data_IF_113106053102
#
_entry.id   IF_113106053102
#
_cell.length_a   1.000
_cell.length_b   1.000
_cell.length_c   1.000
_cell.angle_alpha   90.00
_cell.angle_beta   90.00
_cell.angle_gamma   90.00
#
_symmetry.space_group_name_H-M   'P 1'
#
loop_
_entity.id
_entity.type
_entity.pdbx_description
1 polymer ?
#
# COMPACT_ATOMS: atom_id res chain seq x y z
N UNK A 1 -18.76 -12.65 1.86
CA UNK A 1 -17.42 -12.09 2.03
C UNK A 1 -17.16 -11.06 2.93
N UNK A 2 -15.75 -11.41 2.92
CA UNK A 2 -15.87 -10.23 3.86
C UNK A 2 -14.82 -9.41 3.43
N UNK A 3 -15.01 -7.89 3.61
CA UNK A 3 -14.02 -6.95 3.30
C UNK A 3 -12.89 -6.34 4.44
N UNK A 4 -11.67 -6.33 3.89
CA UNK A 4 -10.75 -5.77 4.80
C UNK A 4 -10.71 -4.16 5.08
N UNK A 5 -10.46 -3.36 6.12
CA UNK A 5 -10.17 -2.19 6.10
C UNK A 5 -9.10 -2.01 6.74
N UNK A 6 -8.27 -1.11 5.61
CA UNK A 6 -6.87 -0.63 6.22
C UNK A 6 -6.99 1.22 6.38
N UNK A 7 -6.34 1.08 7.22
CA UNK A 7 -6.06 2.69 8.01
C UNK A 7 -4.25 2.80 6.85
N UNK A 8 -4.49 3.97 5.79
CA UNK A 8 -3.21 3.94 5.00
C UNK A 8 -2.98 5.48 5.82
N UNK A 9 -1.43 5.76 6.04
CA UNK A 9 -0.87 6.88 6.84
C UNK A 9 -0.12 7.28 5.81
N UNK A 10 0.22 8.37 5.41
CA UNK A 10 1.35 9.52 4.46
C UNK A 10 2.57 9.43 5.54
N UNK A 11 3.73 8.74 4.96
CA UNK A 11 4.91 9.60 5.74
C UNK A 11 5.68 10.38 5.65
N UNK A 12 5.94 11.39 5.83
CA UNK A 12 6.38 12.74 4.79
C UNK A 12 8.19 12.21 5.09
N UNK A 13 8.63 12.70 4.40
CA UNK A 13 9.85 12.45 3.62
C UNK A 13 10.86 13.39 3.87
N UNK A 14 10.81 14.48 4.44
CA UNK A 14 11.44 15.70 4.46
C UNK A 14 11.79 15.95 6.17
N UNK A 15 12.82 15.39 6.95
CA UNK A 15 13.06 16.29 8.36
C UNK A 15 13.41 18.01 8.41
N UNK A 16 13.47 18.28 7.53
CA UNK A 16 13.96 19.92 6.94
C UNK A 16 12.29 20.74 7.41
N UNK A 17 10.93 20.10 7.09
CA UNK A 17 9.67 21.03 7.23
C UNK A 17 9.20 20.02 8.88
N UNK A 18 9.12 20.56 9.78
CA UNK A 18 8.33 20.45 11.01
C UNK A 18 8.31 19.41 11.26
N UNK A 19 8.04 18.99 12.99
CA UNK A 19 8.59 17.55 13.62
C UNK A 19 7.09 16.84 13.29
N UNK A 20 6.07 17.24 12.54
CA UNK A 20 4.65 16.56 12.56
C UNK A 20 4.47 17.77 11.67
N UNK A 21 3.98 17.58 10.21
CA UNK A 21 2.89 17.86 9.31
C UNK A 21 1.74 17.36 9.62
N UNK A 22 0.50 18.06 9.58
CA UNK A 22 -1.01 17.84 9.66
C UNK A 22 -0.91 15.88 9.11
N UNK A 23 -1.21 15.14 9.83
CA UNK A 23 -1.78 13.67 9.95
C UNK A 23 -2.45 13.74 8.73
N UNK A 24 -1.92 12.80 7.30
CA UNK A 24 -2.91 12.51 5.92
C UNK A 24 -2.64 11.24 6.15
N UNK A 25 -4.19 10.78 6.42
CA UNK A 25 -4.66 9.31 6.45
C UNK A 25 -5.70 9.30 5.42
N UNK A 26 -6.17 7.87 5.28
CA UNK A 26 -7.22 7.56 4.60
C UNK A 26 -7.53 5.71 5.03
N UNK A 27 -9.24 5.91 5.30
CA UNK A 27 -9.72 4.69 5.54
C UNK A 27 -9.95 4.17 4.73
N UNK A 28 -9.50 3.13 3.72
CA UNK A 28 -9.87 2.43 2.92
C UNK A 28 -10.58 0.77 2.78
N UNK A 29 -11.66 0.37 2.22
CA UNK A 29 -12.69 -1.04 2.51
C UNK A 29 -12.55 -1.29 0.94
N UNK A 30 -11.74 -2.82 1.34
CA UNK A 30 -11.22 -3.76 -0.38
C UNK A 30 -11.84 -5.27 0.57
N UNK A 31 -12.06 -5.72 -1.02
CA UNK A 31 -12.82 -7.28 -0.86
C UNK A 31 -11.62 -7.98 -0.40
N UNK A 32 -11.94 -9.23 0.84
CA UNK A 32 -10.73 -9.73 1.17
C UNK A 32 -9.65 -10.46 0.33
N UNK A 33 -10.37 -11.31 -1.09
CA UNK A 33 -10.04 -11.63 -2.31
C UNK A 33 -8.90 -10.55 -3.51
N UNK A 34 -8.90 -9.48 -2.87
CA UNK A 34 -7.99 -8.54 -3.37
C UNK A 34 -6.39 -8.81 -3.58
N UNK A 35 -6.26 -8.97 -4.83
CA UNK A 35 -4.08 -8.80 -4.95
C UNK A 35 -3.55 -7.30 -4.53
N UNK A 36 -2.36 -7.86 -4.04
CA UNK A 36 -1.71 -6.40 -3.48
C UNK A 36 -1.25 -5.38 -4.41
N UNK A 37 -1.12 -5.87 -5.70
CA UNK A 37 -1.85 -5.00 -6.90
C UNK A 37 -3.00 -3.97 -6.77
N UNK A 38 -4.19 -4.49 -6.89
CA UNK A 38 -5.39 -3.85 -6.47
C UNK A 38 -5.72 -2.93 -4.74
N UNK A 39 -4.85 -3.57 -3.96
CA UNK A 39 -4.69 -2.60 -2.81
C UNK A 39 -3.82 -1.20 -3.11
N UNK A 40 -2.79 -1.55 -3.48
CA UNK A 40 -1.48 -0.90 -4.53
C UNK A 40 -2.53 0.48 -5.41
N UNK A 41 -3.69 0.18 -6.19
CA UNK A 41 -4.33 0.96 -6.85
C UNK A 41 -5.36 1.39 -5.48
N UNK A 42 -5.89 1.14 -4.94
CA UNK A 42 -6.76 1.83 -3.78
C UNK A 42 -6.14 2.65 -3.04
N UNK A 43 -4.74 2.50 -2.99
CA UNK A 43 -4.17 3.36 -1.89
C UNK A 43 -3.85 4.63 -2.92
N UNK A 44 -3.17 4.48 -3.90
CA UNK A 44 -2.37 5.56 -4.47
C UNK A 44 -3.72 6.55 -5.07
N UNK A 45 -4.82 5.77 -5.28
CA UNK A 45 -6.17 6.40 -6.03
C UNK A 45 -6.79 7.59 -4.71
N UNK A 46 -6.72 6.37 -3.55
CA UNK A 46 -7.31 7.37 -2.27
C UNK A 46 -6.71 8.75 -1.65
N UNK A 47 -5.44 9.11 -2.41
CA UNK A 47 -4.49 10.25 -2.17
C UNK A 47 -4.78 10.54 -3.74
N UNK A 48 -5.83 10.48 -4.55
CA UNK A 48 -5.75 11.52 -5.77
C UNK A 48 -4.66 11.47 -6.83
N UNK A 49 -3.30 10.02 -6.60
CA UNK A 49 -2.24 10.12 -7.55
C UNK A 49 -3.01 8.72 -8.72
N UNK A 50 -2.02 8.70 -9.49
CA UNK A 50 -1.95 7.39 -10.78
C UNK A 50 -1.32 6.59 -10.63
N UNK A 51 -1.50 5.22 -10.59
CA UNK A 51 -0.87 4.53 -10.41
C UNK A 51 0.11 4.18 -11.67
N UNK A 52 1.24 5.10 -11.63
CA UNK A 52 2.09 5.25 -13.18
C UNK A 52 3.47 4.72 -13.06
N UNK A 53 3.59 4.71 -11.23
CA UNK A 53 4.94 3.85 -11.56
C UNK A 53 5.44 2.48 -10.40
N UNK A 54 6.24 1.91 -10.31
CA UNK A 54 6.84 0.61 -9.72
C UNK A 54 6.35 0.83 -8.05
N UNK A 55 5.96 0.26 -7.42
CA UNK A 55 6.20 -0.28 -6.11
C UNK A 55 6.27 -1.35 -5.49
N UNK A 56 6.37 -1.63 -4.01
CA UNK A 56 6.66 -2.74 -3.13
C UNK A 56 5.67 -2.39 -1.99
N UNK A 57 5.71 -3.38 -1.31
CA UNK A 57 5.44 -3.98 0.39
C UNK A 57 6.12 -4.67 1.20
N UNK A 58 5.93 -3.78 2.34
CA UNK A 58 7.67 -4.71 3.23
C UNK A 58 7.09 -4.52 4.35
N UNK A 59 7.97 -5.14 5.33
CA UNK A 59 7.14 -5.48 6.85
C UNK A 59 8.14 -4.88 7.81
N UNK A 60 9.39 -4.13 7.71
CA UNK A 60 10.07 -3.40 7.70
C UNK A 60 9.55 -2.11 7.20
N UNK A 61 9.04 -1.15 8.64
CA UNK A 61 8.58 -0.13 8.63
C UNK A 61 9.53 1.25 8.71
N UNK A 62 10.74 1.68 8.07
CA UNK A 62 12.01 1.88 8.19
C UNK A 62 12.40 2.04 6.77
N UNK A 63 12.73 3.62 6.56
CA UNK A 63 13.10 3.90 5.42
C UNK A 63 14.87 3.72 5.03
N UNK A 64 15.63 3.34 6.01
CA UNK A 64 16.43 2.84 5.67
C UNK A 64 16.74 1.27 5.32
N UNK A 65 15.80 0.47 6.00
CA UNK A 65 15.97 -0.62 5.87
C UNK A 65 15.02 -1.73 5.54
N UNK A 66 13.69 -0.85 4.72
CA UNK A 66 12.74 -1.84 3.93
C UNK A 66 12.75 -3.02 3.27
N UNK A 67 14.04 -2.72 2.51
CA UNK A 67 14.37 -3.86 1.11
C UNK A 67 14.99 -4.75 1.80
N UNK A 68 15.67 -4.92 3.45
CA UNK A 68 15.57 -6.12 4.25
C UNK A 68 14.95 -6.34 4.50
N UNK A 69 13.54 -6.86 4.38
CA UNK A 69 12.16 -7.06 4.81
C UNK A 69 12.31 -8.48 4.23
N UNK A 70 11.96 -9.33 5.82
CA UNK A 70 11.82 -10.61 5.51
C UNK A 70 10.80 -11.43 4.92
N UNK A 71 9.73 -10.07 5.01
CA UNK A 71 8.61 -10.29 3.93
C UNK A 71 8.20 -9.22 2.99
N UNK A 72 8.36 -9.06 1.53
CA UNK A 72 8.47 -8.36 0.48
C UNK A 72 7.84 -8.58 -0.56
N UNK A 73 6.91 -7.78 -1.56
CA UNK A 73 6.29 -8.46 -2.22
C UNK A 73 7.02 -6.91 -3.32
N UNK A 74 6.99 -6.83 -4.88
CA UNK A 74 7.11 -5.89 -5.36
C UNK A 74 6.47 -6.29 -6.55
N UNK A 75 6.14 -5.56 -7.38
CA UNK A 75 5.97 -5.44 -9.28
C UNK A 75 6.98 -5.21 -10.00
N UNK A 76 8.44 -5.60 -9.82
CA UNK A 76 9.64 -6.26 -10.76
C UNK A 76 9.23 -7.67 -10.34
N UNK A 77 8.70 -8.23 -9.19
CA UNK A 77 8.77 -9.61 -9.63
C UNK A 77 7.54 -10.04 -11.02
N UNK A 78 6.91 -9.29 -10.56
CA UNK A 78 5.37 -9.41 -12.36
C UNK A 78 6.20 -9.39 -13.42
N UNK A 79 7.03 -8.25 -13.66
CA UNK A 79 7.17 -8.07 -14.38
C UNK A 79 8.54 -8.72 -14.91
N UNK A 80 9.03 -9.50 -14.45
CA UNK A 80 10.07 -10.54 -14.66
C UNK A 80 9.46 -11.50 -15.45
N UNK A 81 8.43 -12.14 -14.60
CA UNK A 81 7.55 -13.03 -14.50
C UNK A 81 6.99 -12.94 -15.74
N UNK A 82 6.83 -11.71 -16.69
CA UNK A 82 6.23 -11.48 -18.14
C UNK A 82 7.02 -11.04 -18.99
N UNK A 83 8.47 -11.52 -18.42
CA UNK A 83 9.35 -11.73 -19.43
C UNK A 83 10.40 -10.40 -19.67
N UNK A 84 10.23 -9.56 -18.86
CA UNK A 84 11.08 -8.25 -18.68
C UNK A 84 12.66 -8.66 -18.15
N UNK A 85 13.65 -8.24 -18.79
CA UNK A 85 15.35 -8.30 -18.43
C UNK A 85 15.81 -7.55 -17.35
N UNK A 86 14.97 -7.90 -15.72
CA UNK A 86 15.23 -7.38 -14.36
C UNK A 86 15.81 -8.38 -13.97
N UNK A 87 16.65 -7.63 -12.98
CA UNK A 87 17.17 -8.92 -11.91
C UNK A 87 16.38 -9.40 -10.66
N UNK A 88 16.64 -9.78 -10.29
CA UNK A 88 15.42 -10.22 -9.20
C UNK A 88 15.28 -10.38 -7.83
N UNK A 89 14.55 -9.64 -7.42
CA UNK A 89 14.79 -8.52 -6.07
C UNK A 89 14.81 -9.49 -4.77
N UNK A 90 14.02 -10.95 -5.00
CA UNK A 90 13.65 -11.92 -3.66
C UNK A 90 12.72 -11.48 -3.02
N UNK A 91 11.72 -10.33 -3.77
CA UNK A 91 9.87 -10.09 -3.13
C UNK A 91 9.48 -11.08 -3.94
N UNK A 92 8.09 -11.30 -2.82
CA UNK A 92 6.69 -12.36 -3.74
C UNK A 92 6.36 -11.40 -4.96
N UNK A 93 5.84 -11.91 -5.66
CA UNK A 93 4.48 -10.76 -6.75
C UNK A 93 3.41 -10.33 -6.03
N UNK A 94 3.19 -9.35 -6.52
CA UNK A 94 2.01 -8.47 -5.64
C UNK A 94 0.81 -8.56 -6.69
N UNK A 95 0.92 -8.99 -7.87
CA UNK A 95 -0.45 -9.72 -8.85
C UNK A 95 -0.87 -10.63 -8.44
N UNK A 96 -0.01 -11.68 -7.77
CA UNK A 96 -0.62 -13.29 -7.24
C UNK A 96 -0.56 -13.25 -5.59
N UNK A 97 -0.44 -12.36 -4.95
CA UNK A 97 -0.18 -12.29 -3.49
C UNK A 97 -1.63 -11.63 -2.90
N UNK A 98 -2.78 -12.59 -2.22
CA UNK A 98 -4.04 -11.99 -1.82
C UNK A 98 -3.73 -11.20 -0.38
N UNK A 99 -4.41 -10.21 0.05
CA UNK A 99 -4.49 -9.22 1.28
C UNK A 99 -4.61 -9.92 2.12
N UNK A 100 -5.52 -11.34 2.16
CA UNK A 100 -5.88 -11.88 3.42
C UNK A 100 -4.28 -13.30 4.09
N UNK A 101 -3.88 -13.45 3.01
CA UNK A 101 -2.60 -14.00 3.31
C UNK A 101 -1.41 -12.85 3.93
N UNK A 102 -1.22 -11.67 3.94
CA UNK A 102 -0.21 -10.79 4.57
C UNK A 102 -1.02 -10.49 5.74
N UNK A 103 -2.13 -9.44 5.86
CA UNK A 103 -3.13 -9.67 7.08
C UNK A 103 -3.39 -10.15 7.59
N UNK A 104 -3.18 -10.97 8.90
CA UNK A 104 -4.04 -12.15 9.13
C UNK A 104 -4.40 -11.50 10.95
N UNK A 105 -3.90 -10.74 11.48
CA UNK A 105 -4.52 -9.81 13.12
C UNK A 105 -4.76 -8.24 12.63
N UNK A 106 -5.84 -7.79 13.60
CA UNK A 106 -5.86 -6.63 13.58
C UNK A 106 -4.92 -6.06 13.96
N UNK A 107 -4.06 -4.71 13.37
CA UNK A 107 -3.28 -4.09 14.15
C UNK A 107 -1.92 -4.64 13.20
N UNK A 108 -2.17 -5.86 12.16
CA UNK A 108 -1.12 -6.15 11.52
C UNK A 108 -0.58 -5.08 10.12
N UNK A 109 0.93 -4.14 10.12
CA UNK A 109 1.09 -3.31 9.41
C UNK A 109 2.27 -3.62 8.08
N UNK A 110 2.31 -3.08 6.99
CA UNK A 110 3.35 -2.84 6.11
C UNK A 110 3.49 -1.53 5.54
N UNK A 111 5.15 -1.37 5.31
CA UNK A 111 5.32 -0.14 4.16
C UNK A 111 5.08 -0.78 2.97
N UNK A 112 4.33 0.54 2.58
CA UNK A 112 3.95 0.85 0.98
C UNK A 112 4.76 1.66 0.15
N UNK A 113 5.52 1.07 -0.71
CA UNK A 113 6.63 2.02 -0.83
C UNK A 113 5.80 2.22 -2.69
N UNK A 114 5.47 3.44 -3.07
CA UNK A 114 5.23 4.17 -4.22
C UNK A 114 6.20 4.84 -5.07
N UNK A 115 6.50 4.92 -5.90
CA UNK A 115 7.58 5.65 -6.91
C UNK A 115 8.77 5.16 -6.55
N UNK A 116 9.95 4.78 -6.45
CA UNK A 116 11.04 4.32 -6.28
C UNK A 116 11.93 5.81 -6.48
N UNK A 117 12.08 6.92 -6.95
CA UNK A 117 12.32 8.13 -7.52
C UNK A 117 11.72 9.05 -6.31
N UNK A 118 10.91 9.53 -6.06
CA UNK A 118 9.72 9.96 -5.75
C UNK A 118 9.71 9.62 -3.57
N UNK A 119 9.81 8.61 -3.61
CA UNK A 119 10.06 8.03 -2.29
C UNK A 119 8.61 8.27 -1.25
N UNK A 120 7.08 7.86 -2.02
CA UNK A 120 6.13 8.14 -1.30
C UNK A 120 6.05 6.72 -0.61
N UNK A 121 5.89 7.37 1.10
CA UNK A 121 5.37 5.94 2.12
C UNK A 121 4.59 6.03 2.48
N UNK A 122 3.89 4.93 2.55
CA UNK A 122 2.48 4.70 3.34
C UNK A 122 2.73 3.65 4.44
N UNK A 123 2.56 3.71 5.62
CA UNK A 123 2.05 2.28 6.60
C UNK A 123 0.39 2.00 6.62
N UNK A 124 0.69 1.12 6.08
CA UNK A 124 -0.88 -0.05 5.81
C UNK A 124 -0.59 -0.79 6.93
N UNK A 125 -1.86 -0.27 7.96
CA UNK A 125 -2.26 -0.87 8.83
C UNK A 125 -4.03 -1.50 8.79
N UNK A 126 -3.86 -3.03 9.02
CA UNK A 126 -5.07 -3.58 8.95
C UNK A 126 -5.75 -3.41 10.37
N UNK A 127 -7.42 -2.53 10.32
CA UNK A 127 -7.99 -1.83 10.75
C UNK A 127 -8.99 -2.79 11.43
N UNK A 128 -9.36 -3.85 10.35
CA UNK A 128 -10.42 -4.77 10.85
C UNK A 128 -11.50 -5.68 9.55
N UNK A 129 -12.17 -6.13 10.16
CA UNK A 129 -13.29 -6.41 8.82
C UNK A 129 -14.45 -5.61 8.23
N UNK A 130 -15.27 -5.26 7.10
CA UNK A 130 -15.93 -4.84 7.23
C UNK A 130 -17.36 -5.68 6.59
N UNK A 131 -18.46 -5.31 5.92
CA UNK A 131 -19.44 -6.26 5.29
C UNK A 131 -19.61 -5.82 4.29
N UNK A 132 -19.48 -6.99 3.49
CA UNK A 132 -19.71 -6.47 1.36
C UNK A 132 -21.10 -6.36 1.68
N UNK A 133 -20.95 -4.94 0.91
CA UNK A 133 -22.80 -4.89 0.67
C UNK A 133 -22.74 -4.86 -0.62
N UNK A 134 -23.50 -5.55 -1.64
CA UNK A 134 -23.36 -5.90 -2.86
C UNK A 134 -23.89 -4.53 -3.65
N UNK A 135 -24.70 -3.68 -2.82
CA UNK A 135 -24.90 -2.40 -3.61
C UNK A 135 -24.19 -1.38 -3.41
N UNK A 136 -22.50 -1.59 -3.06
CA UNK A 136 -21.57 -1.13 -3.09
C UNK A 136 -20.56 -0.64 -3.87
N UNK A 137 -20.28 0.10 -4.65
CA UNK A 137 -18.71 -0.49 -5.46
C UNK A 137 -17.39 -0.28 -4.24
N UNK A 138 -16.49 -1.67 -4.79
CA UNK A 138 -15.50 -1.42 -4.20
C UNK A 138 -14.17 -1.10 -4.90
N UNK A 139 -12.88 -1.03 -4.78
CA UNK A 139 -12.65 0.01 -3.55
C UNK A 139 -13.26 1.41 -3.09
N UNK A 140 -13.64 1.36 -1.64
CA UNK A 140 -14.14 2.89 -1.22
C UNK A 140 -13.35 3.21 -0.08
N UNK A 141 -13.10 4.40 -0.01
CA UNK A 141 -12.88 4.99 1.05
C UNK A 141 -14.03 5.61 2.06
N UNK A 142 -13.66 5.13 3.32
CA UNK A 142 -14.60 5.25 4.71
C UNK A 142 -14.25 6.53 5.34
N UNK A 143 -12.95 7.09 5.61
CA UNK A 143 -12.47 8.61 6.13
C UNK A 143 -11.32 9.01 5.40
N UNK A 144 -11.05 10.29 4.88
CA UNK A 144 -10.18 10.87 4.75
C UNK A 144 -9.52 12.33 5.80
N UNK A 145 -8.43 11.97 6.38
CA UNK A 145 -8.00 12.89 6.77
C UNK A 145 -6.73 13.52 6.77
N UNK A 146 -6.44 15.14 6.57
CA UNK A 146 -6.27 15.89 5.74
C UNK A 146 -6.19 15.89 3.96
N UNK A 147 -5.09 16.89 4.08
CA UNK A 147 -5.26 17.39 1.87
C UNK A 147 -3.91 16.43 1.28
N UNK A 148 -4.51 15.52 0.81
CA UNK A 148 -3.37 14.61 -0.50
C UNK A 148 -2.66 15.73 -1.50
N UNK A 149 -1.23 15.49 -0.69
CA UNK A 149 -0.52 16.12 -1.03
C UNK A 149 -0.44 16.04 -3.23
N UNK A 150 0.46 16.90 -3.81
CA UNK A 150 0.23 16.75 -5.16
C UNK A 150 1.17 15.69 -5.70
N UNK A 151 1.12 14.69 -7.05
CA UNK A 151 1.58 13.49 -6.61
C UNK A 151 3.43 14.16 -7.62
N UNK A 152 3.29 14.90 -8.61
CA UNK A 152 4.61 15.65 -9.29
C UNK A 152 4.10 16.89 -9.26
#
# INVERSE_FOLDING_TARGET
MKTYIFKTSLLYSSPLIAPRGPEISREIEIPENANLYKLAEAIVNAYNFDLDHCFGFFSKINEQKYFDSPQKYELFTDLIEEGESLEPTGAGSVKKTKINKVWQNIGDKMLFLFDYGDNWQFVVEFKGFGEKNQKKKYPRILKKTGKAPRQY
#
